data_IF_824414802274
#
_entry.id   IF_824414802274
#
_cell.length_a   1.000
_cell.length_b   1.000
_cell.length_c   1.000
_cell.angle_alpha   90.00
_cell.angle_beta   90.00
_cell.angle_gamma   90.00
#
_symmetry.space_group_name_H-M   'P 1'
#
loop_
_entity.id
_entity.type
_entity.pdbx_description
1 polymer ?
#
# COMPACT_ATOMS: atom_id res chain seq x y z
N UNK A 1 -9.74 20.05 -20.59
CA UNK A 1 -9.10 18.89 -20.59
C UNK A 1 -9.32 17.60 -20.00
N UNK A 2 -9.85 16.81 -20.86
CA UNK A 2 -10.62 15.47 -19.63
C UNK A 2 -9.36 14.66 -19.42
N UNK A 3 -9.37 13.91 -18.58
CA UNK A 3 -8.38 12.97 -17.73
C UNK A 3 -9.09 11.64 -18.40
N UNK A 4 -8.14 10.80 -19.38
CA UNK A 4 -8.23 9.81 -19.84
C UNK A 4 -8.25 8.96 -18.68
N UNK A 5 -9.57 8.15 -18.70
CA UNK A 5 -9.48 7.38 -17.44
C UNK A 5 -9.92 5.99 -18.18
N UNK A 6 -8.79 5.56 -18.50
CA UNK A 6 -8.60 3.77 -18.70
C UNK A 6 -9.11 2.83 -18.03
N UNK A 7 -10.36 2.59 -18.45
CA UNK A 7 -10.74 1.40 -17.64
C UNK A 7 -10.68 0.29 -18.56
N UNK A 8 -9.44 -0.33 -17.87
CA UNK A 8 -9.23 -2.04 -18.32
C UNK A 8 -9.43 -2.90 -17.00
N UNK A 9 -10.04 -3.69 -17.08
CA UNK A 9 -10.02 -4.44 -15.53
C UNK A 9 -8.66 -5.07 -16.15
N UNK A 10 -7.34 -5.19 -15.45
CA UNK A 10 -5.87 -5.75 -15.44
C UNK A 10 -6.42 -6.52 -15.11
N UNK A 11 -5.09 -7.33 -15.82
CA UNK A 11 -5.36 -9.29 -15.26
C UNK A 11 -4.15 -9.19 -14.02
N UNK A 12 -4.50 -10.62 -13.06
CA UNK A 12 -3.87 -10.42 -11.81
C UNK A 12 -2.27 -10.28 -12.07
N UNK A 13 -1.53 -11.07 -13.56
CA UNK A 13 -0.49 -11.18 -13.26
C UNK A 13 0.47 -10.18 -14.23
N UNK A 14 -0.53 -9.00 -14.49
CA UNK A 14 -0.09 -7.91 -15.31
C UNK A 14 -0.11 -6.43 -13.88
N UNK A 15 -0.76 -6.94 -13.12
CA UNK A 15 -0.24 -5.95 -11.45
C UNK A 15 0.61 -5.69 -11.01
N UNK A 16 1.57 -7.05 -11.15
CA UNK A 16 3.18 -7.18 -10.69
C UNK A 16 3.82 -6.37 -11.27
N UNK A 17 4.13 -6.07 -12.57
CA UNK A 17 5.07 -5.26 -13.87
C UNK A 17 4.72 -4.23 -13.53
N UNK A 18 2.96 -3.62 -13.12
CA UNK A 18 2.17 -2.50 -12.96
C UNK A 18 2.91 -1.73 -11.37
N UNK A 19 2.57 -2.11 -10.27
CA UNK A 19 3.41 -1.51 -8.94
C UNK A 19 4.72 -1.43 -9.25
N UNK A 20 5.69 -1.79 -9.72
CA UNK A 20 7.45 -1.67 -9.68
C UNK A 20 7.54 -0.54 -10.53
N UNK A 21 6.70 -0.79 -12.23
CA UNK A 21 6.97 0.57 -12.70
C UNK A 21 6.42 1.53 -12.43
N UNK A 22 5.45 2.40 -11.81
CA UNK A 22 4.51 3.25 -11.32
C UNK A 22 4.89 3.57 -10.15
N UNK A 23 5.81 2.89 -9.17
CA UNK A 23 6.61 3.61 -8.27
C UNK A 23 7.99 4.33 -8.38
N UNK A 24 8.22 4.73 -9.64
CA UNK A 24 9.18 5.16 -10.36
C UNK A 24 8.77 6.43 -10.99
N UNK A 25 7.55 6.29 -11.52
CA UNK A 25 7.03 7.43 -12.29
C UNK A 25 5.99 8.34 -11.30
N UNK A 26 6.05 9.46 -11.31
CA UNK A 26 5.15 9.82 -10.60
C UNK A 26 3.50 10.89 -10.77
N UNK A 27 3.39 9.46 -11.64
CA UNK A 27 1.62 9.51 -12.17
C UNK A 27 1.34 8.02 -12.22
N UNK A 28 0.27 7.74 -11.25
CA UNK A 28 -0.28 6.56 -11.02
C UNK A 28 -1.37 6.50 -10.12
N UNK A 29 -2.54 6.18 -10.06
CA UNK A 29 -3.70 5.73 -9.17
C UNK A 29 -4.07 4.03 -9.47
N UNK A 30 -3.53 3.58 -8.42
CA UNK A 30 -4.07 1.77 -8.23
C UNK A 30 -5.99 2.14 -8.18
N UNK A 31 -6.62 1.49 -9.01
CA UNK A 31 -8.32 1.55 -9.10
C UNK A 31 -8.61 0.22 -8.93
N UNK A 32 -9.35 -0.07 -7.60
CA UNK A 32 -10.46 -1.26 -8.18
C UNK A 32 -11.37 -1.33 -7.09
N UNK A 33 -12.50 -1.44 -7.12
CA UNK A 33 -14.30 -1.68 -6.05
C UNK A 33 -14.14 0.32 -5.32
N UNK A 34 -13.51 0.96 -5.85
CA UNK A 34 -13.80 2.24 -4.74
C UNK A 34 -12.03 3.04 -4.26
N UNK A 35 -11.62 2.18 -4.34
CA UNK A 35 -10.11 2.39 -3.21
C UNK A 35 -9.05 2.79 -4.30
N UNK A 36 -8.54 3.57 -3.79
CA UNK A 36 -7.30 4.16 -4.29
C UNK A 36 -6.05 4.28 -3.63
N UNK A 37 -4.81 3.93 -3.86
CA UNK A 37 -3.70 3.93 -3.28
C UNK A 37 -2.57 5.62 -3.50
N UNK A 38 -2.14 6.25 -2.57
CA UNK A 38 -0.89 7.18 -2.73
C UNK A 38 0.00 6.35 -1.66
N UNK A 39 1.51 6.44 -2.11
CA UNK A 39 2.21 6.50 -1.17
C UNK A 39 3.85 7.68 -1.07
N UNK A 40 3.68 7.98 0.32
CA UNK A 40 4.46 9.31 0.48
C UNK A 40 6.07 8.84 -0.24
N UNK A 41 6.81 9.84 0.29
CA UNK A 41 8.51 9.68 -0.44
C UNK A 41 9.10 8.68 0.44
N UNK A 42 9.12 8.90 2.13
CA UNK A 42 9.43 7.77 2.70
C UNK A 42 8.64 6.71 2.29
N UNK A 43 7.73 6.23 2.25
CA UNK A 43 7.42 5.04 2.16
C UNK A 43 8.20 4.49 0.94
N UNK A 44 8.43 5.74 0.11
CA UNK A 44 8.69 4.78 -1.56
C UNK A 44 10.71 4.46 -1.20
N UNK A 45 10.84 5.00 -0.42
CA UNK A 45 12.77 4.91 -0.66
C UNK A 45 12.28 3.49 0.97
N UNK A 46 11.85 3.34 2.00
CA UNK A 46 11.99 2.38 2.93
C UNK A 46 11.55 1.11 1.67
N UNK A 47 10.61 0.85 1.31
CA UNK A 47 10.06 -0.30 -0.04
C UNK A 47 11.43 -1.00 -0.61
N UNK A 48 12.12 0.30 -1.28
CA UNK A 48 13.12 0.17 -2.25
C UNK A 48 14.42 -0.38 -1.15
N UNK A 49 14.53 -0.50 0.07
CA UNK A 49 15.49 -0.76 0.73
C UNK A 49 15.40 -2.52 1.07
N UNK A 50 13.85 -2.47 1.18
CA UNK A 50 13.65 -3.72 1.54
C UNK A 50 14.20 -4.88 0.28
N UNK A 51 14.05 -6.36 1.18
CA UNK A 51 14.54 -7.36 0.36
C UNK A 51 13.59 -7.87 -0.86
N UNK A 52 13.79 -8.27 -1.69
CA UNK A 52 13.43 -8.86 -2.58
C UNK A 52 11.97 -9.74 -2.63
N UNK A 53 12.57 -10.93 -1.59
CA UNK A 53 11.12 -10.97 -0.78
C UNK A 53 10.09 -10.62 -0.14
N UNK A 54 10.62 -9.63 0.77
CA UNK A 54 9.71 -8.76 1.34
C UNK A 54 8.69 -7.45 0.98
N UNK A 55 9.44 -7.46 -0.31
CA UNK A 55 8.37 -6.21 -1.46
C UNK A 55 7.63 -7.39 -2.46
N UNK A 56 8.02 -8.56 -2.86
CA UNK A 56 7.38 -9.48 -3.09
C UNK A 56 5.48 -9.47 -2.40
N UNK A 57 6.05 -10.24 -0.86
CA UNK A 57 5.10 -10.07 0.16
C UNK A 57 4.31 -8.71 0.11
N UNK A 58 4.92 -7.76 0.00
CA UNK A 58 4.02 -6.86 0.01
C UNK A 58 3.13 -6.61 -1.15
N UNK A 59 3.89 -6.91 -2.16
CA UNK A 59 2.79 -6.51 -3.81
C UNK A 59 1.72 -7.79 -3.43
N UNK A 60 2.26 -8.77 -2.73
CA UNK A 60 0.79 -9.87 -2.42
C UNK A 60 -0.19 -8.88 -1.95
N UNK A 61 0.05 -8.65 -0.41
CA UNK A 61 -0.95 -8.32 0.36
C UNK A 61 -1.26 -6.61 0.06
N UNK A 62 -0.43 -5.71 -0.93
CA UNK A 62 -1.43 -4.61 -1.57
C UNK A 62 -2.25 -5.15 -2.29
N UNK A 63 -2.30 -6.07 -3.13
CA UNK A 63 -3.08 -6.67 -4.26
C UNK A 63 -4.47 -6.82 -3.43
N UNK A 64 -4.44 -7.62 -2.25
CA UNK A 64 -5.19 -7.90 -1.23
C UNK A 64 -6.25 -6.83 -0.81
N UNK A 65 -5.44 -5.77 -0.06
CA UNK A 65 -5.70 -4.63 0.41
C UNK A 65 -6.52 -3.84 -0.60
N UNK A 66 -6.36 -3.61 -2.16
CA UNK A 66 -6.91 -3.51 -3.09
C UNK A 66 -8.21 -3.58 -2.93
N UNK A 67 -8.37 -5.15 -2.61
CA UNK A 67 -9.55 -6.25 -2.99
C UNK A 67 -10.45 -5.86 -1.89
N UNK A 68 -9.86 -5.82 -0.93
CA UNK A 68 -10.90 -5.41 0.91
C UNK A 68 -9.46 -5.22 1.68
N UNK A 69 -9.24 -3.90 2.31
CA UNK A 69 -8.34 -3.68 3.34
C UNK A 69 -8.61 -4.62 4.32
N UNK A 70 -10.24 -5.57 4.85
CA UNK A 70 -10.33 -5.74 6.39
C UNK A 70 -10.19 -7.29 6.26
N UNK A 71 -10.00 -8.01 5.23
CA UNK A 71 -8.83 -9.17 5.02
C UNK A 71 -8.57 -9.61 6.46
N UNK A 72 -8.92 -10.71 6.97
CA UNK A 72 -8.02 -10.80 8.01
C UNK A 72 -6.71 -10.83 8.29
N UNK A 73 -6.26 -11.85 7.17
CA UNK A 73 -4.96 -11.90 6.77
C UNK A 73 -3.73 -10.86 6.82
N UNK A 74 -4.68 -9.54 6.88
CA UNK A 74 -3.91 -8.23 6.54
C UNK A 74 -4.05 -7.47 8.44
N UNK A 75 -4.44 -8.21 8.90
CA UNK A 75 -4.78 -7.32 10.06
C UNK A 75 -4.83 -6.45 10.39
N UNK A 76 -5.63 -5.79 9.72
CA UNK A 76 -5.92 -4.24 9.51
C UNK A 76 -6.35 -3.75 11.32
N UNK A 77 -5.54 -3.23 11.74
CA UNK A 77 -5.94 -1.94 12.86
C UNK A 77 -5.60 -0.97 13.36
N UNK A 78 -6.43 0.27 13.48
CA UNK A 78 -5.72 1.49 13.82
C UNK A 78 -4.84 1.18 15.22
N UNK A 79 -4.08 2.21 15.10
CA UNK A 79 -2.58 2.78 15.81
C UNK A 79 -3.51 3.99 16.71
N UNK A 80 -2.56 3.74 17.68
CA UNK A 80 -2.37 4.73 18.72
C UNK A 80 -0.98 5.51 18.72
N UNK A 81 -0.91 6.71 19.78
CA UNK A 81 0.49 7.50 20.01
C UNK A 81 0.60 8.37 18.79
N UNK A 82 1.89 8.10 18.02
CA UNK A 82 2.77 9.07 17.50
C UNK A 82 2.18 8.95 15.51
N UNK A 83 0.96 7.84 15.46
CA UNK A 83 0.62 7.34 14.40
C UNK A 83 -1.22 6.96 14.68
N UNK A 84 -1.40 7.96 15.53
CA UNK A 84 -3.03 8.54 15.78
C UNK A 84 -3.75 8.79 14.73
N UNK A 85 -4.57 7.88 14.15
CA UNK A 85 -5.24 8.32 13.12
C UNK A 85 -4.79 7.59 11.57
N UNK A 86 -3.81 6.65 11.89
CA UNK A 86 -3.35 5.53 10.94
C UNK A 86 -3.58 4.19 11.32
N UNK A 87 -3.35 3.29 10.19
CA UNK A 87 -3.77 1.89 10.29
C UNK A 87 -2.78 1.32 10.26
N UNK A 88 -2.61 0.34 10.66
CA UNK A 88 -1.21 -0.73 10.30
C UNK A 88 -2.22 -2.25 9.06
N UNK A 89 -1.21 -2.37 8.62
CA UNK A 89 -1.44 -4.05 7.80
C UNK A 89 -0.04 -4.95 8.31
N UNK A 90 -0.13 -6.19 8.00
CA UNK A 90 0.71 -7.19 8.14
C UNK A 90 1.39 -7.23 6.33
N UNK A 91 2.71 -7.16 6.51
CA UNK A 91 3.13 -7.71 5.30
C UNK A 91 3.55 -8.51 5.59
N UNK A 92 4.44 -9.20 6.65
CA UNK A 92 5.07 -10.44 7.37
C UNK A 92 5.10 -10.75 8.50
N UNK A 93 5.25 -12.05 9.21
CA UNK A 93 5.73 -11.91 10.62
C UNK A 93 6.36 -10.35 11.17
N UNK A 94 7.18 -9.93 10.75
CA UNK A 94 7.77 -8.75 10.99
C UNK A 94 7.53 -7.44 11.00
N UNK A 95 7.08 -7.36 9.55
CA UNK A 95 7.18 -6.00 8.65
C UNK A 95 5.59 -5.74 8.61
N UNK A 96 5.31 -4.19 8.81
CA UNK A 96 4.32 -3.67 8.73
C UNK A 96 4.08 -2.51 7.89
N UNK A 97 3.01 -2.14 6.81
CA UNK A 97 2.76 -1.07 6.62
C UNK A 97 1.79 -0.66 7.14
N UNK A 98 1.99 1.01 7.24
CA UNK A 98 1.48 1.90 7.82
C UNK A 98 0.47 3.07 6.96
N UNK A 99 -1.00 3.31 6.72
CA UNK A 99 -1.51 4.13 6.07
C UNK A 99 -2.72 4.72 6.71
N UNK A 100 -3.11 6.29 6.56
CA UNK A 100 -4.30 6.81 6.49
C UNK A 100 -5.18 6.74 5.74
N UNK A 101 -6.55 6.77 5.66
CA UNK A 101 -7.47 7.27 5.03
C UNK A 101 -7.56 8.49 4.93
N UNK A 102 -7.40 8.81 3.66
CA UNK A 102 -7.62 10.73 3.16
C UNK A 102 -8.81 10.83 2.56
N UNK A 103 -10.22 10.84 2.80
CA UNK A 103 -11.60 11.12 2.14
C UNK A 103 -12.27 9.54 2.75
N UNK A 104 -12.98 9.29 1.51
CA UNK A 104 -14.28 7.87 1.63
C UNK A 104 -13.16 6.81 1.14
N UNK A 105 -12.32 7.39 0.52
CA UNK A 105 -11.84 6.26 -1.10
C UNK A 105 -10.27 6.21 -1.20
N UNK A 106 -9.41 6.87 -0.15
CA UNK A 106 -8.04 6.73 -0.33
C UNK A 106 -7.27 6.92 0.61
N UNK A 107 -5.86 5.18 0.59
CA UNK A 107 -5.06 5.09 1.53
C UNK A 107 -3.94 5.78 1.02
N UNK A 108 -3.45 6.59 2.00
CA UNK A 108 -1.94 7.38 1.87
C UNK A 108 -1.38 6.51 2.68
N UNK A 109 0.16 5.87 2.00
CA UNK A 109 0.45 5.08 2.66
C UNK A 109 1.87 5.60 3.45
N UNK A 110 2.82 5.79 4.47
CA UNK A 110 3.20 6.67 5.27
C UNK A 110 4.80 6.27 5.61
N UNK A 111 4.77 4.97 5.79
CA UNK A 111 5.09 4.48 6.21
C UNK A 111 5.65 2.65 6.13
N UNK A 112 6.72 2.22 6.18
CA UNK A 112 6.73 0.22 5.88
C UNK A 112 7.88 -0.26 6.34
N UNK A 113 7.94 -0.62 7.50
CA UNK A 113 8.95 -1.26 8.89
C UNK A 113 9.07 -2.18 8.90
N UNK A 114 10.27 -2.62 10.38
CA UNK A 114 9.72 -3.80 10.64
C UNK A 114 8.86 -3.34 12.19
N UNK A 115 8.17 -4.37 13.08
CA UNK A 115 7.54 -4.28 13.62
C UNK A 115 8.09 -2.86 14.72
N UNK A 116 8.94 -3.36 15.36
CA UNK A 116 9.95 -2.84 16.25
C UNK A 116 10.54 -1.50 15.88
N UNK A 117 11.03 -0.74 14.75
CA UNK A 117 11.20 0.08 14.27
C UNK A 117 9.93 1.26 13.99
N UNK A 118 8.68 0.63 14.04
CA UNK A 118 7.57 1.29 13.95
C UNK A 118 6.86 1.81 15.21
N UNK A 119 6.99 1.33 16.24
CA UNK A 119 6.83 1.04 17.81
C UNK A 119 7.99 1.56 18.88
N UNK A 120 9.16 1.31 18.51
CA UNK A 120 10.37 2.24 19.21
C UNK A 120 10.44 3.81 19.72
#
# INVERSE_FOLDING_TARGET
MNPVTFRRRIKPAEMLNFVAINLRQNRGFYKCNGMKARFHANFKKCYKNLRPSEREKFNERFKMFMQDPFLPLLNNHALYGKYAGCRSINITGDIRAIYQLCGIDTAYFIAIDSHSNLYS
#
